data_IF_581820929883
#
_entry.id   IF_581820929883
#
_cell.length_a   1.000
_cell.length_b   1.000
_cell.length_c   1.000
_cell.angle_alpha   90.00
_cell.angle_beta   90.00
_cell.angle_gamma   90.00
#
_symmetry.space_group_name_H-M   'P 1'
#
loop_
_entity.id
_entity.type
_entity.pdbx_description
1 polymer ?
#
# COMPACT_ATOMS: atom_id res chain seq x y z
N UNK A 1 25.63 23.00 10.18
CA UNK A 1 26.19 22.87 11.57
C UNK A 1 24.43 22.30 12.10
N UNK A 2 24.44 20.83 12.89
CA UNK A 2 23.13 20.79 13.37
C UNK A 2 22.14 21.58 14.56
N UNK A 3 21.48 21.82 15.04
CA UNK A 3 20.92 21.95 16.02
C UNK A 3 21.48 21.24 16.88
N UNK A 4 22.28 21.81 18.19
CA UNK A 4 23.31 20.96 19.37
C UNK A 4 22.00 20.31 19.97
N UNK A 5 20.72 20.76 19.52
CA UNK A 5 19.59 19.92 20.79
C UNK A 5 18.30 19.28 19.92
N UNK A 6 18.85 18.59 18.72
CA UNK A 6 17.85 18.10 18.45
C UNK A 6 17.51 16.64 18.93
N UNK A 7 16.38 16.06 19.26
CA UNK A 7 16.25 14.61 19.45
C UNK A 7 16.24 13.83 18.93
N UNK A 8 16.86 12.62 19.13
CA UNK A 8 16.41 11.48 17.83
C UNK A 8 15.06 11.38 17.69
N UNK A 9 14.74 10.86 16.10
CA UNK A 9 13.35 10.64 15.96
C UNK A 9 12.98 10.98 14.39
N UNK A 10 11.96 10.91 14.22
CA UNK A 10 11.38 10.31 12.93
C UNK A 10 10.60 11.86 12.66
N UNK A 11 10.34 12.72 11.85
CA UNK A 11 10.04 14.14 11.96
C UNK A 11 8.09 13.40 11.77
N UNK A 12 7.52 14.28 12.80
CA UNK A 12 5.96 14.13 12.52
C UNK A 12 5.50 13.32 13.63
N UNK A 13 6.51 12.27 13.91
CA UNK A 13 5.51 10.55 14.42
C UNK A 13 5.72 11.03 16.06
N UNK A 14 5.41 12.33 16.40
CA UNK A 14 5.05 12.60 18.41
C UNK A 14 4.71 11.65 18.99
N UNK A 15 3.66 10.84 18.32
CA UNK A 15 3.00 9.76 19.62
C UNK A 15 2.71 8.94 18.67
N UNK A 16 3.54 7.59 18.57
CA UNK A 16 3.78 6.52 18.24
C UNK A 16 3.54 5.32 19.12
N UNK A 17 3.26 3.90 18.53
CA UNK A 17 3.79 2.51 19.36
C UNK A 17 5.19 2.09 19.42
N UNK A 18 5.97 3.21 18.61
CA UNK A 18 7.56 3.16 18.26
C UNK A 18 7.87 4.29 18.96
N UNK A 19 9.00 4.04 19.62
CA UNK A 19 10.23 4.93 19.97
C UNK A 19 11.00 4.92 19.32
N UNK A 20 11.24 5.96 18.85
CA UNK A 20 12.36 6.29 17.85
C UNK A 20 13.76 7.22 18.50
N UNK A 21 13.29 7.18 20.12
CA UNK A 21 14.30 7.52 20.58
C UNK A 21 15.64 6.29 20.68
N UNK A 22 14.66 5.01 20.75
CA UNK A 22 15.48 4.02 20.72
C UNK A 22 16.14 3.24 19.29
N UNK A 23 17.40 2.57 19.67
CA UNK A 23 17.75 1.81 18.31
C UNK A 23 17.21 1.14 17.81
N UNK A 24 16.13 -0.06 18.55
CA UNK A 24 14.88 -1.03 18.36
C UNK A 24 14.05 -0.68 17.28
N UNK A 25 14.07 0.83 17.28
CA UNK A 25 12.79 1.64 16.47
C UNK A 25 13.45 1.88 14.70
N UNK A 26 14.65 1.65 14.64
CA UNK A 26 15.31 2.02 13.54
C UNK A 26 16.05 0.69 13.12
N UNK A 27 15.44 -0.69 13.42
CA UNK A 27 15.54 -1.98 12.60
C UNK A 27 14.97 -1.46 11.07
N UNK A 28 15.75 -2.38 10.21
CA UNK A 28 14.71 -2.81 8.78
C UNK A 28 14.04 -3.18 8.73
N UNK A 29 12.67 -3.31 9.71
CA UNK A 29 11.05 -3.46 9.50
C UNK A 29 10.31 -2.54 10.03
N UNK A 30 10.79 -1.83 11.00
CA UNK A 30 10.22 -0.38 12.13
C UNK A 30 10.38 0.70 11.17
N UNK A 31 11.98 0.77 10.65
CA UNK A 31 11.89 1.95 9.94
C UNK A 31 11.38 2.00 8.73
N UNK A 32 11.31 1.01 7.85
CA UNK A 32 10.87 1.00 6.37
C UNK A 32 9.27 0.75 6.40
N UNK A 33 8.88 0.67 7.39
CA UNK A 33 7.34 1.17 8.16
C UNK A 33 6.67 2.22 7.91
N UNK A 34 8.30 2.87 9.21
CA UNK A 34 7.69 4.60 9.83
C UNK A 34 7.79 5.28 8.89
N UNK A 35 9.30 5.86 8.51
CA UNK A 35 9.71 6.52 7.13
C UNK A 35 8.55 6.71 6.46
N UNK A 36 8.00 5.78 5.93
CA UNK A 36 6.72 6.41 5.02
C UNK A 36 5.64 7.47 5.68
N UNK A 37 5.32 7.19 6.75
CA UNK A 37 4.64 8.45 7.31
C UNK A 37 5.18 9.59 7.70
N UNK A 38 6.43 9.48 8.23
CA UNK A 38 7.12 10.58 8.64
C UNK A 38 7.39 11.64 7.22
N UNK A 39 8.07 10.79 6.37
CA UNK A 39 7.70 11.72 5.01
C UNK A 39 6.78 12.07 4.35
N UNK A 40 5.31 11.85 4.56
CA UNK A 40 3.66 12.18 4.44
C UNK A 40 3.87 13.53 5.41
N UNK A 41 4.40 13.16 6.54
CA UNK A 41 3.92 14.24 7.85
C UNK A 41 5.32 15.60 7.16
N UNK A 42 6.12 15.39 6.62
CA UNK A 42 7.62 16.35 6.09
C UNK A 42 6.27 16.80 5.19
N UNK A 43 5.67 16.47 4.04
CA UNK A 43 5.61 16.68 3.11
C UNK A 43 4.20 17.74 2.95
N UNK A 44 3.33 17.15 3.73
CA UNK A 44 2.24 18.05 4.46
C UNK A 44 3.07 19.84 5.09
N UNK A 45 4.14 19.71 5.90
CA UNK A 45 5.23 20.81 6.36
C UNK A 45 5.21 21.49 5.06
N UNK A 46 5.67 20.96 3.99
CA UNK A 46 5.97 21.91 2.61
C UNK A 46 4.79 22.16 1.96
N UNK A 47 3.50 21.83 2.47
CA UNK A 47 2.19 22.10 1.59
C UNK A 47 2.09 21.16 0.43
N UNK A 48 2.61 19.92 0.42
CA UNK A 48 2.42 19.18 -0.73
C UNK A 48 1.30 18.14 -0.34
N UNK A 49 0.47 18.01 -1.77
CA UNK A 49 -0.52 16.95 -1.73
C UNK A 49 -0.20 15.61 -2.30
N UNK A 50 -0.50 14.62 -2.06
CA UNK A 50 -0.07 13.14 -2.48
C UNK A 50 -0.54 12.76 -3.52
N UNK A 51 -0.12 11.97 -4.35
CA UNK A 51 -0.65 11.32 -5.81
C UNK A 51 -1.38 10.66 -5.70
N UNK A 52 -2.83 11.10 -5.79
CA UNK A 52 -3.80 9.95 -5.48
C UNK A 52 -3.72 8.95 -6.82
N UNK A 53 -4.21 7.89 -6.97
CA UNK A 53 -4.14 7.27 -7.88
C UNK A 53 -5.60 6.35 -8.06
N UNK A 54 -6.78 6.78 -8.33
CA UNK A 54 -8.41 6.56 -8.51
C UNK A 54 -8.56 6.02 -9.53
N UNK A 55 -9.79 5.77 -9.75
CA UNK A 55 -10.21 4.67 -11.02
C UNK A 55 -11.90 5.86 -11.24
N UNK A 56 -11.87 5.65 -12.83
CA UNK A 56 -12.70 6.30 -13.42
C UNK A 56 -13.96 5.51 -13.74
N UNK A 57 -14.71 5.92 -14.73
CA UNK A 57 -15.90 4.17 -14.69
C UNK A 57 -15.65 3.90 -16.48
N UNK A 58 -14.42 4.05 -16.66
CA UNK A 58 -13.96 3.69 -17.52
C UNK A 58 -13.05 2.22 -17.36
N UNK A 59 -12.91 2.53 -15.74
CA UNK A 59 -11.68 1.25 -14.86
C UNK A 59 -10.61 1.76 -15.48
N UNK A 60 -9.75 3.19 -15.84
CA UNK A 60 -8.32 3.40 -15.90
C UNK A 60 -8.37 4.33 -14.91
N UNK A 61 -6.72 4.41 -14.16
CA UNK A 61 -6.31 4.72 -13.74
C UNK A 61 -6.45 6.62 -14.08
N UNK A 62 -6.77 7.48 -13.12
CA UNK A 62 -6.95 8.64 -12.52
C UNK A 62 -5.88 9.32 -11.81
N UNK A 63 -4.71 10.27 -11.86
CA UNK A 63 -4.04 11.00 -11.06
C UNK A 63 -4.71 12.07 -10.59
N UNK A 64 -4.98 12.00 -9.56
CA UNK A 64 -5.68 13.09 -8.46
C UNK A 64 -4.48 13.85 -7.25
N UNK A 65 -4.96 14.91 -6.74
CA UNK A 65 -4.27 15.01 -5.62
C UNK A 65 -5.51 14.49 -4.33
N UNK A 66 -4.75 13.66 -2.94
CA UNK A 66 -5.31 14.07 -1.73
C UNK A 66 -4.73 14.65 -0.95
N UNK A 67 -5.26 15.17 -0.10
CA UNK A 67 -4.65 15.77 1.38
C UNK A 67 -4.17 14.85 2.13
N UNK A 68 -3.10 15.00 3.34
CA UNK A 68 -2.62 14.23 4.11
C UNK A 68 -3.06 13.70 4.59
N UNK A 69 -4.22 14.96 5.57
CA UNK A 69 -5.43 14.56 6.93
C UNK A 69 -6.06 14.02 6.14
N UNK A 70 -6.39 13.47 5.08
CA UNK A 70 -7.71 12.46 4.79
C UNK A 70 -6.66 10.92 4.39
N UNK A 71 -6.07 11.26 4.17
CA UNK A 71 -5.16 9.68 4.73
C UNK A 71 -5.05 9.08 6.31
N UNK A 72 -4.57 10.42 7.17
CA UNK A 72 -4.85 10.06 8.63
C UNK A 72 -5.81 9.93 9.05
N UNK A 73 -6.73 10.61 8.64
CA UNK A 73 -8.30 11.23 9.51
C UNK A 73 -8.01 11.75 9.81
N UNK A 74 -7.22 13.18 10.18
CA UNK A 74 -7.17 14.33 11.21
C UNK A 74 -5.61 14.98 10.15
N UNK A 75 -5.03 16.15 10.79
CA UNK A 75 -4.04 16.87 11.07
C UNK A 75 -2.77 16.17 10.68
N UNK A 76 -1.84 15.77 9.79
CA UNK A 76 -0.61 15.13 9.84
C UNK A 76 0.26 15.71 10.95
N UNK A 77 0.46 16.92 11.38
CA UNK A 77 0.76 17.60 12.64
C UNK A 77 0.10 17.88 13.68
N UNK A 78 -0.71 16.93 14.25
CA UNK A 78 -1.69 17.61 15.10
C UNK A 78 -1.14 16.87 16.23
N UNK A 79 -0.91 17.33 17.35
CA UNK A 79 -0.53 16.63 19.49
C UNK A 79 -1.65 15.25 19.53
N UNK A 80 -2.91 15.16 18.69
CA UNK A 80 -3.58 14.51 19.03
C UNK A 80 -3.40 12.71 17.72
N UNK A 81 -3.03 13.50 17.22
CA UNK A 81 -2.66 11.99 16.03
C UNK A 81 -1.43 11.06 16.34
N UNK A 82 -1.99 9.99 16.97
CA UNK A 82 -1.18 8.61 17.14
C UNK A 82 -1.30 7.64 16.45
N UNK A 83 0.25 7.16 15.60
CA UNK A 83 0.49 6.35 14.89
C UNK A 83 0.34 4.99 15.08
N UNK A 84 -0.26 3.79 15.18
CA UNK A 84 0.06 2.74 15.78
C UNK A 84 0.22 1.89 14.51
N UNK A 85 1.56 1.54 14.80
CA UNK A 85 2.19 0.86 13.28
C UNK A 85 1.87 -1.05 13.95
N UNK A 86 1.89 -1.59 12.68
CA UNK A 86 1.67 -2.97 12.74
C UNK A 86 0.36 -3.47 13.70
N UNK A 87 -0.97 -2.79 13.70
CA UNK A 87 -1.85 -2.77 14.59
C UNK A 87 -3.32 -3.87 13.97
N UNK A 88 -3.97 -4.05 14.90
CA UNK A 88 -5.39 -3.84 13.98
C UNK A 88 -6.64 -3.06 13.73
N UNK A 89 -6.83 -2.87 12.38
CA UNK A 89 -8.00 -1.89 12.34
C UNK A 89 -9.33 -2.35 13.18
N UNK A 90 -9.13 -1.93 14.44
CA UNK A 90 -10.45 -2.36 15.10
C UNK A 90 -12.00 -2.33 14.35
N UNK A 91 -12.33 -1.38 14.01
CA UNK A 91 -13.49 -1.11 13.06
C UNK A 91 -14.32 -1.99 12.16
N UNK A 92 -13.02 -3.12 11.49
CA UNK A 92 -13.52 -3.77 10.70
C UNK A 92 -13.70 -5.46 11.49
N UNK A 93 -13.23 -5.14 12.51
CA UNK A 93 -13.55 -6.87 13.33
C UNK A 93 -14.97 -7.43 13.38
N UNK A 94 -16.05 -6.45 13.60
CA UNK A 94 -17.35 -7.38 13.45
C UNK A 94 -17.60 -7.63 12.12
N UNK A 95 -16.76 -7.51 11.09
CA UNK A 95 -17.39 -8.26 10.12
C UNK A 95 -16.58 -9.57 9.12
N UNK A 96 -15.56 -10.34 10.35
CA UNK A 96 -14.58 -10.61 10.13
C UNK A 96 -14.51 -11.90 11.39
N UNK A 97 -14.48 -13.00 10.88
CA UNK A 97 -14.16 -14.62 11.56
C UNK A 97 -12.58 -14.77 12.15
N UNK A 98 -12.75 -15.04 13.11
CA UNK A 98 -11.68 -15.29 14.68
C UNK A 98 -11.09 -13.62 14.06
N UNK A 99 -9.08 -13.73 14.34
CA UNK A 99 -8.60 -12.91 14.71
C UNK A 99 -8.05 -11.89 12.86
N UNK A 100 -8.26 -10.47 13.43
CA UNK A 100 -8.17 -9.90 12.36
C UNK A 100 -6.73 -9.72 12.02
N UNK A 101 -5.78 -9.73 10.77
CA UNK A 101 -4.46 -9.12 10.26
C UNK A 101 -3.86 -7.84 10.84
N UNK A 102 -3.31 -7.96 11.17
CA UNK A 102 -2.68 -6.26 11.14
C UNK A 102 -2.67 -5.75 9.94
N UNK A 103 -2.56 -4.57 10.06
CA UNK A 103 -2.09 -3.65 8.68
C UNK A 103 -0.97 -2.79 9.49
N UNK A 104 -0.08 -2.46 8.29
CA UNK A 104 1.18 -1.75 8.11
C UNK A 104 0.90 -0.30 9.07
N UNK A 105 -0.10 0.26 9.29
CA UNK A 105 -0.43 1.78 9.88
C UNK A 105 -1.92 1.62 10.51
N UNK A 106 -2.25 1.78 11.93
CA UNK A 106 -3.71 2.60 11.67
C UNK A 106 -2.92 3.87 12.52
N UNK A 107 -3.82 5.10 12.15
CA UNK A 107 -4.14 6.08 12.95
C UNK A 107 -5.36 5.89 13.87
N UNK A 108 -5.32 7.01 15.17
CA UNK A 108 -5.56 7.13 16.08
C UNK A 108 -5.91 9.02 16.62
N UNK A 109 -6.99 9.25 17.00
CA UNK A 109 -7.18 10.20 17.55
C UNK A 109 -6.98 10.43 19.49
N UNK A 110 -6.07 10.35 19.90
CA UNK A 110 -6.17 10.63 21.20
C UNK A 110 -7.03 11.49 22.02
N UNK A 111 -7.68 12.74 21.34
CA UNK A 111 -8.62 13.63 21.86
C UNK A 111 -10.09 12.84 22.23
N UNK A 112 -10.29 11.68 21.18
CA UNK A 112 -11.63 10.92 20.97
C UNK A 112 -11.66 9.63 21.14
N UNK A 113 -10.85 9.13 23.02
CA UNK A 113 -10.88 7.82 23.17
C UNK A 113 -10.11 7.17 22.34
N UNK A 114 -8.90 7.46 21.98
CA UNK A 114 -8.26 6.61 20.95
C UNK A 114 -8.86 5.79 19.85
N UNK A 115 -9.63 6.87 19.45
CA UNK A 115 -10.98 6.46 18.42
C UNK A 115 -9.83 6.10 17.01
N UNK A 116 -9.87 5.16 16.28
CA UNK A 116 -9.31 4.67 15.16
C UNK A 116 -10.04 6.12 13.98
N UNK A 117 -8.94 5.71 13.22
CA UNK A 117 -9.70 6.89 12.10
C UNK A 117 -9.27 6.00 10.65
N UNK A 118 -8.11 5.53 10.56
CA UNK A 118 -7.26 4.99 9.17
C UNK A 118 -6.83 4.03 9.66
N UNK A 119 -6.49 2.84 8.45
CA UNK A 119 -5.82 1.62 8.14
C UNK A 119 -5.07 1.83 6.70
N UNK A 120 -3.57 2.06 6.99
CA UNK A 120 -3.18 2.09 5.76
C UNK A 120 -1.76 1.14 5.57
N UNK A 121 -2.02 0.43 4.54
CA UNK A 121 -0.84 -0.42 4.13
C UNK A 121 0.05 0.17 3.14
N UNK A 122 1.60 -0.62 3.81
CA UNK A 122 2.83 0.79 3.25
C UNK A 122 3.67 -0.17 2.56
N UNK A 123 4.00 0.32 1.28
CA UNK A 123 4.67 0.07 0.15
C UNK A 123 5.73 0.48 -0.43
N UNK A 124 6.62 0.89 0.66
CA UNK A 124 8.15 1.88 0.24
C UNK A 124 8.36 0.85 -1.09
N UNK A 125 8.60 1.46 -2.11
CA UNK A 125 9.31 1.12 -3.64
C UNK A 125 10.35 1.71 -3.67
N UNK A 126 11.35 1.01 -4.21
CA UNK A 126 12.47 1.29 -5.49
C UNK A 126 11.79 2.04 -6.66
N UNK A 127 12.46 2.91 -7.18
CA UNK A 127 12.75 3.49 -8.38
C UNK A 127 14.13 3.79 -9.27
N UNK A 128 14.50 3.38 -10.35
CA UNK A 128 13.77 1.43 -10.69
C UNK A 128 14.18 0.75 -10.42
N UNK A 129 13.20 -0.52 -10.74
CA UNK A 129 13.38 -1.60 -10.54
C UNK A 129 13.92 -2.59 -11.04
N UNK A 130 14.08 -3.71 -10.73
CA UNK A 130 14.96 -4.71 -12.02
C UNK A 130 14.57 -4.54 -13.44
N UNK A 131 13.11 -4.42 -13.79
CA UNK A 131 12.83 -4.72 -15.09
C UNK A 131 12.82 -3.14 -16.08
N UNK A 132 12.94 -1.96 -15.19
CA UNK A 132 13.35 -0.50 -15.84
C UNK A 132 14.56 0.26 -15.80
N UNK A 133 15.48 -0.54 -15.11
CA UNK A 133 16.51 0.27 -14.76
C UNK A 133 17.28 0.70 -16.25
N UNK A 134 17.26 -0.02 -17.36
CA UNK A 134 17.75 0.23 -18.16
C UNK A 134 17.58 1.10 -18.84
N UNK A 135 16.05 1.55 -19.04
CA UNK A 135 14.99 2.45 -19.82
C UNK A 135 15.67 3.50 -19.32
N UNK A 136 15.17 4.58 -20.44
CA UNK A 136 15.51 5.93 -20.01
C UNK A 136 14.62 6.60 -18.71
N UNK A 137 15.38 7.61 -18.23
CA UNK A 137 14.89 7.65 -16.68
C UNK A 137 13.27 8.15 -16.73
N UNK A 138 12.49 8.43 -17.86
CA UNK A 138 11.18 9.18 -18.04
C UNK A 138 10.28 7.24 -18.19
N UNK A 139 10.88 6.46 -18.48
CA UNK A 139 10.71 4.90 -18.02
C UNK A 139 10.75 3.90 -17.10
N UNK A 140 11.11 4.60 -15.74
CA UNK A 140 11.18 3.70 -14.42
C UNK A 140 9.74 3.56 -14.00
N UNK A 141 10.08 2.39 -13.88
CA UNK A 141 8.85 2.20 -12.62
C UNK A 141 9.37 1.64 -11.14
N UNK A 142 8.21 0.88 -10.73
CA UNK A 142 8.69 0.19 -9.02
C UNK A 142 8.41 -0.95 -9.42
N UNK A 143 8.67 -1.57 -8.38
CA UNK A 143 8.30 -3.22 -8.46
C UNK A 143 7.45 -3.43 -6.90
N UNK A 144 6.64 -3.75 -6.91
CA UNK A 144 4.95 -4.02 -5.81
C UNK A 144 5.17 -5.15 -5.66
N UNK A 145 5.35 -5.54 -4.05
CA UNK A 145 4.65 -7.09 -4.07
C UNK A 145 3.59 -6.59 -2.85
N UNK A 146 2.92 -7.99 -2.94
CA UNK A 146 1.31 -7.25 -2.12
C UNK A 146 1.53 -8.57 -1.43
N UNK A 147 1.02 -8.31 0.05
CA UNK A 147 0.92 -9.58 0.97
C UNK A 147 -0.74 -10.16 0.68
N UNK A 148 -0.83 -11.64 1.40
CA UNK A 148 -2.40 -11.84 0.98
C UNK A 148 -3.51 -10.78 2.37
N UNK A 149 -2.78 -10.71 3.12
CA UNK A 149 -3.44 -8.87 4.26
C UNK A 149 -3.97 -8.14 3.71
N UNK A 150 -3.20 -7.72 2.40
CA UNK A 150 -3.27 -6.62 1.42
C UNK A 150 -4.82 -6.72 1.07
N UNK A 151 -5.00 -7.89 0.08
CA UNK A 151 -6.13 -8.16 -0.15
C UNK A 151 -7.24 -8.33 0.89
N UNK A 152 -6.70 -8.77 1.44
CA UNK A 152 -7.99 -8.50 3.33
C UNK A 152 -8.63 -7.59 3.41
N UNK A 153 -7.70 -6.54 3.42
CA UNK A 153 -7.84 -5.33 3.76
C UNK A 153 -8.67 -4.39 2.89
N UNK A 154 -8.44 -4.87 1.52
CA UNK A 154 -8.95 -4.90 0.28
C UNK A 154 -10.40 -5.21 0.06
N UNK A 155 -11.16 -6.48 1.00
CA UNK A 155 -11.74 -7.18 0.39
C UNK A 155 -13.06 -6.09 1.83
N UNK A 156 -12.34 -5.68 2.88
CA UNK A 156 -12.54 -5.28 4.38
C UNK A 156 -13.08 -4.03 3.85
N UNK A 157 -12.24 -3.14 3.07
CA UNK A 157 -12.78 -1.82 3.09
C UNK A 157 -13.94 -1.51 2.41
N UNK A 158 -14.31 -2.97 1.15
CA UNK A 158 -15.01 -3.07 0.24
C UNK A 158 -16.53 -3.16 1.33
N UNK A 159 -16.46 -4.77 1.80
CA UNK A 159 -17.96 -5.06 2.38
C UNK A 159 -18.07 -3.86 3.29
N UNK A 160 -17.10 -3.33 4.57
CA UNK A 160 -17.88 -1.98 5.36
C UNK A 160 -18.38 -1.48 4.75
N UNK A 161 -18.53 -0.58 3.31
CA UNK A 161 -19.26 0.11 2.84
C UNK A 161 -20.84 -0.38 2.67
N UNK A 162 -21.05 -1.99 2.21
CA UNK A 162 -22.04 -3.01 2.25
C UNK A 162 -22.97 -3.19 3.01
N UNK A 163 -22.14 -2.80 4.82
CA UNK A 163 -22.36 -3.65 6.00
C UNK A 163 -24.16 -3.59 5.91
N UNK A 164 -25.01 -2.42 6.14
CA UNK A 164 -26.21 -2.48 5.92
C UNK A 164 -26.60 -2.45 4.76
N UNK A 165 -26.31 -2.68 3.75
CA UNK A 165 -26.99 -3.32 2.27
C UNK A 165 -26.24 -4.75 1.35
N UNK A 166 -25.94 -5.59 2.13
CA UNK A 166 -25.41 -6.97 2.24
C UNK A 166 -26.01 -7.34 0.48
N UNK A 167 -27.70 -7.22 0.61
CA UNK A 167 -28.08 -8.08 -0.54
C UNK A 167 -27.77 -7.19 -1.87
N UNK A 168 -27.54 -6.12 -1.96
CA UNK A 168 -26.93 -5.06 -2.96
C UNK A 168 -25.22 -5.89 -3.53
N UNK A 169 -24.41 -5.89 -2.43
CA UNK A 169 -23.31 -6.45 -3.00
C UNK A 169 -23.55 -8.11 -3.42
N UNK A 170 -24.71 -8.95 -2.18
CA UNK A 170 -25.19 -10.05 -2.88
C UNK A 170 -25.25 -10.41 -4.17
N UNK A 171 -26.57 -9.22 -5.03
CA UNK A 171 -27.08 -9.49 -6.64
C UNK A 171 -25.73 -9.20 -7.54
N UNK A 172 -24.65 -8.62 -7.67
CA UNK A 172 -23.32 -8.81 -8.38
C UNK A 172 -22.81 -9.93 -8.18
N UNK A 173 -22.16 -10.63 -6.92
CA UNK A 173 -21.88 -11.71 -6.47
C UNK A 173 -22.42 -12.75 -7.64
N UNK A 174 -23.50 -12.80 -6.19
CA UNK A 174 -24.17 -14.71 -6.53
C UNK A 174 -24.98 -14.93 -8.25
N UNK A 175 -24.58 -14.22 -9.32
CA UNK A 175 -24.79 -14.26 -10.51
C UNK A 175 -23.86 -15.57 -11.02
N UNK A 176 -22.70 -15.37 -10.61
CA UNK A 176 -21.23 -16.34 -11.18
C UNK A 176 -20.92 -17.07 -9.63
N UNK A 177 -20.98 -16.39 -8.30
CA UNK A 177 -20.25 -17.07 -7.53
C UNK A 177 -20.95 -18.15 -6.99
N UNK A 178 -22.47 -18.49 -7.16
CA UNK A 178 -23.51 -19.20 -7.10
C UNK A 178 -23.13 -21.20 -8.10
N UNK A 179 -22.50 -20.12 -9.00
CA UNK A 179 -21.79 -21.46 -9.67
C UNK A 179 -20.98 -22.25 -9.78
N UNK A 180 -20.00 -21.77 -8.81
CA UNK A 180 -18.90 -22.81 -8.24
C UNK A 180 -19.60 -23.60 -7.46
N UNK A 181 -19.05 -24.94 -7.54
CA UNK A 181 -19.42 -26.06 -7.19
C UNK A 181 -18.68 -26.18 -6.03
N UNK A 182 -17.38 -25.89 -6.34
CA UNK A 182 -16.49 -26.53 -5.31
C UNK A 182 -14.73 -25.29 -5.11
N UNK A 183 -14.79 -24.09 -4.83
CA UNK A 183 -14.09 -22.97 -4.56
C UNK A 183 -12.46 -23.51 -4.36
N UNK A 184 -12.56 -24.66 -3.73
CA UNK A 184 -10.92 -25.56 -3.84
C UNK A 184 -10.20 -25.87 -5.37
N UNK A 185 -11.13 -26.64 -6.03
CA UNK A 185 -11.06 -27.06 -6.99
C UNK A 185 -10.83 -25.84 -8.03
N UNK A 186 -9.39 -26.36 -8.90
CA UNK A 186 -9.08 -25.31 -10.00
C UNK A 186 -10.35 -25.32 -11.45
N UNK A 187 -10.49 -26.71 -11.22
CA UNK A 187 -11.33 -26.94 -12.47
C UNK A 187 -12.48 -26.05 -12.50
N UNK A 188 -13.00 -26.65 -11.11
CA UNK A 188 -14.56 -25.35 -11.12
C UNK A 188 -14.25 -23.82 -10.64
N UNK A 189 -13.25 -23.35 -10.59
CA UNK A 189 -13.36 -21.99 -10.29
C UNK A 189 -12.48 -21.38 -11.76
N UNK A 190 -11.25 -21.69 -12.70
CA UNK A 190 -10.42 -21.29 -13.43
C UNK A 190 -11.94 -20.84 -14.62
N UNK A 191 -12.78 -21.35 -14.96
CA UNK A 191 -14.11 -21.26 -16.25
C UNK A 191 -14.80 -19.98 -15.47
N UNK A 192 -14.54 -19.74 -14.66
CA UNK A 192 -16.07 -18.92 -13.99
C UNK A 192 -14.49 -16.99 -13.78
N UNK A 193 -13.29 -17.97 -13.69
CA UNK A 193 -12.40 -16.12 -13.09
C UNK A 193 -12.65 -14.75 -13.96
N UNK A 194 -13.01 -14.87 -15.52
CA UNK A 194 -13.23 -14.31 -16.04
C UNK A 194 -14.69 -13.58 -15.80
N UNK A 195 -15.75 -14.24 -15.60
CA UNK A 195 -17.10 -13.47 -15.20
C UNK A 195 -16.69 -13.04 -13.80
N UNK A 196 -15.75 -13.82 -12.94
CA UNK A 196 -15.67 -12.98 -11.58
C UNK A 196 -15.49 -11.29 -11.74
N UNK A 197 -14.21 -11.64 -12.66
CA UNK A 197 -13.92 -10.00 -13.03
C UNK A 197 -14.53 -9.42 -13.34
N UNK A 198 -15.58 -9.13 -14.36
CA UNK A 198 -16.69 -8.86 -14.95
C UNK A 198 -17.81 -8.24 -13.52
N UNK A 199 -17.88 -9.49 -12.92
CA UNK A 199 -19.32 -8.87 -11.94
C UNK A 199 -18.33 -7.81 -10.79
N UNK A 200 -17.14 -8.17 -10.79
CA UNK A 200 -16.47 -6.85 -9.68
C UNK A 200 -15.96 -5.70 -10.25
N UNK A 201 -15.90 -5.79 -11.51
CA UNK A 201 -15.53 -4.16 -12.33
C UNK A 201 -16.98 -3.83 -12.19
N UNK A 202 -18.35 -4.26 -12.18
CA UNK A 202 -19.65 -3.73 -12.52
C UNK A 202 -20.08 -3.30 -11.06
N UNK A 203 -19.99 -3.88 -10.42
CA UNK A 203 -19.94 -3.39 -8.75
C UNK A 203 -18.56 -2.23 -8.52
N UNK A 204 -17.70 -2.25 -8.99
CA UNK A 204 -16.59 -0.98 -8.83
C UNK A 204 -17.43 0.27 -9.53
N UNK A 205 -17.48 -0.11 -10.82
CA UNK A 205 -17.92 1.48 -11.16
C UNK A 205 -19.41 1.55 -11.02
N UNK A 206 -20.25 0.72 -10.44
CA UNK A 206 -21.82 1.45 -10.13
C UNK A 206 -21.56 2.28 -8.83
N UNK A 207 -20.46 2.10 -8.12
CA UNK A 207 -19.91 2.50 -6.55
C UNK A 207 -18.31 3.41 -6.77
N UNK A 208 -18.40 3.63 -7.81
CA UNK A 208 -17.00 4.41 -7.81
C UNK A 208 -16.63 5.61 -7.38
N UNK A 209 -17.79 6.29 -6.68
CA UNK A 209 -17.86 7.32 -5.56
C UNK A 209 -17.20 7.18 -4.42
N UNK A 210 -17.31 5.99 -3.67
CA UNK A 210 -16.98 5.14 -2.65
C UNK A 210 -15.78 4.48 -2.25
N UNK A 211 -15.07 5.06 -3.76
CA UNK A 211 -13.57 4.40 -3.33
C UNK A 211 -12.77 5.30 -2.49
N UNK A 212 -11.58 4.83 -1.82
CA UNK A 212 -11.30 5.46 -1.03
C UNK A 212 -9.86 4.67 -0.60
N UNK A 213 -8.73 5.33 0.56
CA UNK A 213 -6.98 5.71 0.39
C UNK A 213 -7.41 4.33 0.97
N UNK A 214 -6.52 3.31 0.40
CA UNK A 214 -5.80 1.94 0.39
C UNK A 214 -4.45 1.53 0.84
N UNK A 215 -3.65 1.50 -0.27
CA UNK A 215 -1.91 1.50 0.15
C UNK A 215 -1.39 2.72 -0.14
N UNK A 216 -0.32 3.02 0.83
CA UNK A 216 0.33 4.44 0.62
C UNK A 216 1.55 3.65 0.18
N UNK A 217 1.95 4.15 -1.03
CA UNK A 217 2.96 3.85 -2.00
C UNK A 217 4.90 4.66 -1.91
N UNK A 218 5.32 4.92 -1.24
CA UNK A 218 6.46 5.84 -1.36
C UNK A 218 7.23 5.36 -2.33
N UNK A 219 7.72 6.10 -2.88
CA UNK A 219 9.05 5.56 -3.67
C UNK A 219 10.57 6.45 -3.27
N UNK A 220 11.57 5.65 -4.02
CA UNK A 220 13.25 6.70 -3.49
C UNK A 220 13.71 5.95 -5.11
N UNK A 221 14.12 7.49 -5.54
CA UNK A 221 14.87 7.32 -6.65
C UNK A 221 15.97 7.46 -6.61
N UNK A 222 16.91 6.06 -7.14
CA UNK A 222 18.10 5.80 -7.51
C UNK A 222 18.77 6.24 -8.93
N UNK A 223 20.13 6.41 -9.52
CA UNK A 223 20.82 6.48 -10.48
C UNK A 223 20.95 4.87 -10.85
N UNK A 224 19.76 4.61 -11.55
CA UNK A 224 19.58 3.02 -11.96
C UNK A 224 19.52 2.13 -10.96
N UNK A 225 20.52 0.96 -10.73
CA UNK A 225 20.46 0.16 -9.62
C UNK A 225 21.33 0.38 -8.77
N UNK A 226 22.15 1.63 -9.01
CA UNK A 226 23.20 1.81 -8.22
C UNK A 226 22.67 2.61 -6.75
N UNK A 227 23.39 2.34 -5.55
CA UNK A 227 22.75 3.07 -4.28
C UNK A 227 23.13 4.25 -4.39
N UNK A 228 23.27 5.29 -5.31
CA UNK A 228 23.39 7.00 -5.69
C UNK A 228 21.41 7.31 -5.38
N UNK A 229 21.31 8.00 -4.99
CA UNK A 229 20.41 8.96 -4.78
C UNK A 229 20.53 10.01 -5.68
N UNK A 230 18.97 9.92 -6.49
CA UNK A 230 18.50 11.38 -7.54
C UNK A 230 18.93 12.67 -6.68
N UNK A 231 18.95 13.49 -7.13
CA UNK A 231 18.64 14.72 -6.49
C UNK A 231 17.34 15.15 -6.34
N UNK A 232 16.12 14.71 -7.17
CA UNK A 232 14.72 14.56 -6.58
C UNK A 232 14.42 12.88 -6.58
N UNK A 233 14.31 12.50 -5.02
CA UNK A 233 14.30 11.13 -4.65
C UNK A 233 13.06 10.54 -4.14
N UNK A 234 12.43 11.47 -3.42
CA UNK A 234 11.22 11.24 -2.77
C UNK A 234 9.90 11.53 -3.22
N UNK A 235 9.02 10.87 -3.36
CA UNK A 235 7.55 10.97 -3.47
C UNK A 235 6.55 9.89 -2.60
N UNK A 236 5.31 10.40 -3.02
CA UNK A 236 4.34 9.40 -1.98
C UNK A 236 3.06 8.89 -3.52
N UNK A 237 2.57 8.04 -3.85
CA UNK A 237 2.10 7.53 -4.77
C UNK A 237 0.46 6.78 -3.29
N UNK A 238 -0.85 7.20 -3.03
CA UNK A 238 -1.49 6.76 -2.71
C UNK A 238 -3.00 6.11 -3.65
N UNK A 239 -2.43 4.51 -3.46
CA UNK A 239 -3.94 3.83 -4.32
C UNK A 239 -5.29 3.82 -3.54
N UNK A 240 -6.01 3.97 -3.84
CA UNK A 240 -7.44 3.63 -3.60
C UNK A 240 -8.03 2.43 -3.59
N UNK A 241 -8.76 2.06 -3.04
CA UNK A 241 -9.28 0.70 -3.29
C UNK A 241 -9.42 -0.04 -4.06
N UNK A 242 -10.00 1.08 -5.18
CA UNK A 242 -10.86 0.54 -6.46
C UNK A 242 -9.66 0.78 -7.05
N UNK A 243 -8.60 1.60 -7.18
CA UNK A 243 -7.37 1.68 -8.05
C UNK A 243 -6.94 0.79 -7.74
N UNK A 244 -6.11 -0.14 -6.38
CA UNK A 244 -5.36 -1.43 -6.36
C UNK A 244 -5.59 -2.79 -7.08
N UNK A 245 -7.34 -2.42 -7.54
CA UNK A 245 -7.54 -3.92 -8.11
C UNK A 245 -7.03 -3.69 -9.54
N UNK A 246 -6.51 -2.83 -10.24
CA UNK A 246 -5.97 -2.46 -11.43
C UNK A 246 -4.70 -3.24 -11.90
N UNK A 247 -3.74 -3.54 -10.24
CA UNK A 247 -2.90 -4.14 -10.80
C UNK A 247 -2.58 -5.51 -10.73
N UNK A 248 -4.11 -6.34 -10.26
CA UNK A 248 -3.94 -8.09 -10.72
C UNK A 248 -4.98 -8.10 -11.32
N UNK A 249 -6.32 -7.24 -11.85
CA UNK A 249 -7.28 -7.53 -12.49
C UNK A 249 -7.05 -7.14 -14.11
N UNK A 250 -6.30 -6.60 -14.08
CA UNK A 250 -5.91 -6.36 -15.76
C UNK A 250 -5.16 -7.37 -15.80
N UNK A 251 -3.81 -7.74 -14.94
CA UNK A 251 -3.28 -9.08 -15.22
C UNK A 251 -4.13 -10.30 -15.55
N UNK A 252 -5.04 -10.76 -14.72
CA UNK A 252 -5.59 -11.58 -14.51
C UNK A 252 -6.67 -11.71 -15.83
N UNK A 253 -7.38 -10.51 -16.77
CA UNK A 253 -8.11 -10.36 -17.63
C UNK A 253 -6.91 -10.81 -18.99
N UNK A 254 -5.75 -10.50 -18.62
CA UNK A 254 -4.77 -10.91 -20.14
C UNK A 254 -4.37 -12.26 -19.86
N UNK A 255 -4.32 -13.07 -18.61
CA UNK A 255 -3.58 -14.30 -18.39
C UNK A 255 -4.69 -15.44 -18.74
N UNK A 256 -6.70 -15.24 -18.05
CA UNK A 256 -7.51 -15.92 -18.18
C UNK A 256 -7.90 -16.41 -19.84
N UNK A 257 -7.62 -16.02 -20.33
CA UNK A 257 -6.84 -16.15 -21.76
C UNK A 257 -6.46 -17.05 -22.51
N UNK A 258 -5.56 -17.45 -22.18
CA UNK A 258 -4.14 -18.35 -22.21
C UNK A 258 -3.83 -19.37 -21.45
N UNK A 259 -4.54 -18.95 -20.04
CA UNK A 259 -3.44 -20.08 -19.27
C UNK A 259 -4.79 -21.15 -18.66
N UNK A 260 -4.13 -22.62 -18.39
CA UNK A 260 -4.53 -23.67 -17.90
C UNK A 260 -4.75 -23.85 -16.57
N UNK A 261 -3.97 -22.64 -15.50
CA UNK A 261 -3.80 -22.70 -14.50
C UNK A 261 -3.91 -21.75 -13.88
N UNK A 262 -3.90 -21.48 -12.28
CA UNK A 262 -4.79 -20.03 -11.69
C UNK A 262 -3.56 -19.79 -11.26
N UNK A 263 -2.98 -18.69 -11.84
CA UNK A 263 -1.76 -18.30 -11.56
C UNK A 263 -2.05 -16.81 -10.73
N UNK A 264 -1.06 -16.33 -9.78
CA UNK A 264 -1.39 -15.41 -8.19
C UNK A 264 -2.01 -14.26 -8.28
N UNK A 265 -2.33 -13.37 -9.64
CA UNK A 265 -3.16 -12.67 -9.56
C UNK A 265 -4.61 -12.84 -9.85
N UNK A 266 -4.58 -14.25 -10.73
CA UNK A 266 -5.56 -14.61 -10.85
C UNK A 266 -6.46 -15.64 -9.35
N UNK A 267 -5.48 -15.82 -8.37
CA UNK A 267 -6.12 -16.26 -7.06
C UNK A 267 -6.23 -15.13 -6.36
N UNK A 268 -5.41 -13.96 -6.55
CA UNK A 268 -5.78 -12.83 -5.65
C UNK A 268 -7.52 -11.80 -6.03
N UNK A 269 -7.76 -12.31 -7.56
CA UNK A 269 -9.58 -12.11 -7.78
C UNK A 269 -10.16 -12.78 -7.02
N UNK A 270 -10.04 -14.33 -6.81
CA UNK A 270 -10.70 -15.71 -6.22
C UNK A 270 -10.80 -15.37 -4.78
N UNK A 271 -9.87 -14.72 -4.16
CA UNK A 271 -9.97 -14.71 -3.35
C UNK A 271 -10.50 -13.31 -2.15
N UNK A 272 -10.42 -12.18 -3.40
CA UNK A 272 -11.61 -10.85 -3.05
C UNK A 272 -13.03 -11.72 -3.59
N UNK A 273 -13.00 -11.54 -4.58
CA UNK A 273 -14.57 -12.49 -4.80
C UNK A 273 -15.11 -13.20 -3.41
N UNK A 274 -14.37 -14.63 -3.35
CA UNK A 274 -15.35 -15.34 -2.23
C UNK A 274 -15.14 -14.86 -0.72
N UNK A 275 -14.55 -13.82 -0.56
CA UNK A 275 -14.02 -13.05 0.79
C UNK A 275 -15.79 -12.51 0.65
N UNK A 276 -15.95 -11.08 -0.31
CA UNK A 276 -16.99 -10.36 -0.35
C UNK A 276 -17.96 -11.36 -0.69
N UNK A 277 -18.51 -12.40 -1.39
CA UNK A 277 -19.68 -13.30 -1.52
C UNK A 277 -19.88 -13.41 0.32
N UNK A 278 -19.17 -14.47 0.75
CA UNK A 278 -18.57 -14.91 1.47
C UNK A 278 -19.89 -14.03 2.77
N UNK A 279 -19.16 -12.29 2.77
CA UNK A 279 -19.61 -11.31 3.68
C UNK A 279 -20.96 -10.97 3.17
N UNK A 280 -21.62 -11.23 2.01
CA UNK A 280 -22.74 -10.83 1.43
C UNK A 280 -23.75 -11.88 1.89
N UNK A 281 -23.28 -13.02 2.03
CA UNK A 281 -24.37 -14.08 2.28
C UNK A 281 -24.36 -13.76 4.07
N UNK A 282 -23.65 -13.78 5.01
CA UNK A 282 -23.41 -14.52 5.91
C UNK A 282 -23.19 -13.20 6.88
N UNK A 283 -22.33 -12.44 6.37
CA UNK A 283 -22.13 -11.15 7.09
C UNK A 283 -20.59 -10.86 7.82
N UNK A 284 -20.07 -11.64 7.34
CA UNK A 284 -18.68 -11.98 7.61
C UNK A 284 -17.22 -13.01 7.12
N UNK A 285 -16.16 -12.48 7.04
CA UNK A 285 -15.23 -12.94 5.90
C UNK A 285 -14.39 -13.82 6.80
N UNK A 286 -14.31 -14.80 6.32
CA UNK A 286 -13.38 -16.11 7.11
C UNK A 286 -12.10 -15.88 6.43
N UNK A 287 -11.37 -14.96 5.66
CA UNK A 287 -10.17 -14.66 5.25
C UNK A 287 -8.86 -15.47 5.67
N UNK A 288 -8.95 -16.00 6.96
CA UNK A 288 -7.73 -17.38 7.17
C UNK A 288 -8.11 -18.62 6.62
N UNK A 289 -9.70 -18.88 6.22
CA UNK A 289 -9.86 -20.23 5.48
C UNK A 289 -9.45 -19.93 4.42
N UNK A 290 -10.03 -18.83 3.38
CA UNK A 290 -10.02 -18.66 2.25
C UNK A 290 -8.48 -18.78 1.24
N UNK A 291 -7.66 -17.89 2.61
CA UNK A 291 -6.39 -17.88 1.75
C UNK A 291 -5.56 -19.09 2.37
N UNK A 292 -5.94 -19.84 3.17
CA UNK A 292 -5.48 -21.27 3.81
C UNK A 292 -5.84 -22.04 2.65
N UNK A 293 -6.94 -22.30 2.01
CA UNK A 293 -7.47 -23.24 0.94
C UNK A 293 -7.62 -23.06 -0.26
N UNK A 294 -7.82 -21.72 -0.47
CA UNK A 294 -7.76 -21.65 -1.99
C UNK A 294 -6.36 -21.08 -2.65
N UNK A 295 -5.60 -21.91 -2.39
CA UNK A 295 -4.03 -21.92 -2.99
C UNK A 295 -3.68 -21.94 -4.36
N UNK A 296 -4.33 -22.64 -4.64
CA UNK A 296 -4.18 -23.14 -6.33
C UNK A 296 -3.18 -23.69 -7.08
N UNK A 297 -2.15 -24.48 -5.76
CA UNK A 297 -0.96 -25.07 -6.36
C UNK A 297 0.03 -23.87 -6.57
N UNK A 298 -0.37 -22.82 -5.44
CA UNK A 298 0.39 -21.37 -5.45
C UNK A 298 0.90 -21.22 -3.81
N UNK A 299 2.07 -20.86 -3.96
CA UNK A 299 2.89 -20.45 -2.62
C UNK A 299 2.08 -19.51 -1.76
N UNK A 300 1.24 -19.03 -0.37
CA UNK A 300 0.40 -17.96 -0.17
C UNK A 300 0.80 -17.30 0.59
N UNK A 301 2.75 -17.16 0.41
CA UNK A 301 3.12 -16.15 1.28
C UNK A 301 3.04 -14.42 0.52
N UNK A 302 2.90 -14.21 -0.37
CA UNK A 302 2.32 -13.29 -1.22
C UNK A 302 1.04 -13.41 -2.13
N UNK A 303 0.39 -12.39 -1.99
CA UNK A 303 -1.10 -12.51 -3.33
C UNK A 303 -0.46 -12.17 -4.42
N UNK A 304 0.62 -10.90 -4.96
CA UNK A 304 1.09 -11.19 -5.82
C UNK A 304 2.08 -10.24 -5.51
N UNK A 305 2.87 -10.55 -7.00
CA UNK A 305 4.32 -9.14 -7.09
C UNK A 305 3.89 -8.81 -9.24
N UNK A 306 4.38 -7.55 -8.92
CA UNK A 306 4.05 -6.65 -10.42
C UNK A 306 5.63 -6.34 -10.45
N UNK A 307 6.21 -6.06 -11.98
CA UNK A 307 7.87 -5.68 -11.86
C UNK A 307 7.17 -3.86 -12.50
N UNK A 308 8.10 -3.40 -12.12
CA UNK A 308 8.06 -1.58 -12.35
C UNK A 308 7.66 -1.36 -14.27
N UNK A 309 7.77 -2.32 -15.13
CA UNK A 309 7.61 -2.45 -16.10
C UNK A 309 5.78 -2.81 -16.48
N UNK A 310 5.20 -2.92 -15.23
CA UNK A 310 3.64 -3.61 -15.06
C UNK A 310 2.89 -2.52 -14.29
N UNK A 311 3.59 -2.17 -13.45
CA UNK A 311 2.97 -0.76 -12.50
C UNK A 311 3.57 0.53 -13.20
N UNK A 312 4.37 1.12 -13.92
CA UNK A 312 4.74 2.18 -14.45
C UNK A 312 3.41 2.66 -14.96
N UNK A 313 2.66 2.03 -16.04
CA UNK A 313 1.81 2.68 -16.71
C UNK A 313 0.43 3.23 -16.21
N UNK A 314 0.27 2.43 -14.82
CA UNK A 314 -0.77 3.22 -13.98
C UNK A 314 0.08 4.34 -12.82
N UNK A 315 0.91 4.79 -12.83
CA UNK A 315 1.85 5.76 -12.02
C UNK A 315 2.40 6.98 -12.89
N UNK A 316 2.44 6.54 -14.31
CA UNK A 316 3.45 7.85 -15.07
C UNK A 316 2.72 9.23 -14.92
N UNK A 317 3.42 10.00 -14.16
CA UNK A 317 3.02 11.44 -14.39
C UNK A 317 4.57 11.93 -14.18
N UNK A 318 4.64 13.46 -13.76
CA UNK A 318 6.29 14.36 -13.98
C UNK A 318 6.02 13.89 -12.63
N UNK A 319 5.77 13.73 -11.53
CA UNK A 319 6.01 13.33 -10.01
C UNK A 319 6.92 12.36 -10.01
N UNK A 320 6.75 10.95 -10.95
CA UNK A 320 7.54 9.72 -10.90
C UNK A 320 8.49 9.77 -11.80
N UNK A 321 8.78 10.79 -13.00
CA UNK A 321 9.99 11.06 -13.35
C UNK A 321 10.68 12.20 -12.47
N UNK A 322 10.32 13.03 -11.93
CA UNK A 322 10.74 13.82 -10.89
C UNK A 322 10.58 13.95 -9.69
N UNK A 323 10.25 12.68 -8.84
CA UNK A 323 10.09 13.04 -7.26
C UNK A 323 10.35 14.35 -6.49
N UNK A 324 8.93 15.25 -5.78
CA UNK A 324 9.36 16.27 -5.56
C UNK A 324 9.77 16.73 -4.32
N UNK A 325 10.31 15.17 -3.32
CA UNK A 325 11.17 15.85 -2.33
C UNK A 325 12.80 15.79 -2.59
N UNK A 326 13.85 16.13 -2.09
CA UNK A 326 14.96 16.24 -3.05
C UNK A 326 15.73 15.37 -1.55
N UNK A 327 16.85 14.77 -1.78
CA UNK A 327 17.63 13.95 -0.91
C UNK A 327 18.51 14.75 -0.15
N UNK A 328 18.88 15.88 -0.15
CA UNK A 328 18.52 16.95 1.16
C UNK A 328 18.20 17.13 1.91
N UNK A 329 16.83 16.99 1.74
CA UNK A 329 15.63 17.02 2.71
C UNK A 329 15.63 15.79 3.43
N UNK A 330 15.71 15.07 3.16
CA UNK A 330 16.32 13.41 4.35
C UNK A 330 16.61 14.03 5.61
N UNK A 331 17.39 14.97 5.87
CA UNK A 331 17.76 15.35 6.87
C UNK A 331 17.07 15.74 7.62
N UNK A 332 15.66 16.46 6.95
CA UNK A 332 14.93 17.13 8.37
C UNK A 332 13.88 16.19 8.53
N UNK A 333 13.61 14.80 7.73
CA UNK A 333 13.07 13.76 8.06
C UNK A 333 13.55 12.78 9.32
N UNK A 334 14.85 12.63 9.08
CA UNK A 334 15.37 11.74 9.70
C UNK A 334 16.30 12.70 10.72
N UNK A 335 15.83 12.33 12.26
CA UNK A 335 16.24 13.99 13.37
C UNK A 335 17.28 13.46 14.26
N UNK A 336 18.11 14.55 14.56
CA UNK A 336 18.99 14.10 15.77
C UNK A 336 19.89 13.27 15.73
N UNK A 337 20.19 13.15 14.70
CA UNK A 337 21.42 11.64 14.36
C UNK A 337 20.84 9.77 14.16
N UNK A 338 19.50 9.91 14.04
CA UNK A 338 18.79 8.93 14.19
C UNK A 338 19.40 8.31 12.46
N UNK A 339 20.23 8.37 11.38
CA UNK A 339 20.47 7.80 10.52
C UNK A 339 21.92 6.92 11.07
N UNK A 340 22.36 7.46 12.38
CA UNK A 340 23.43 6.71 13.07
C UNK A 340 22.78 5.16 13.84
N UNK A 341 21.34 4.76 14.01
CA UNK A 341 20.77 4.03 14.32
C UNK A 341 20.29 2.95 13.66
N UNK A 342 20.15 3.49 12.07
CA UNK A 342 19.98 2.43 10.93
C UNK A 342 20.69 1.14 11.12
N UNK A 343 20.08 0.22 10.57
CA UNK A 343 20.62 -1.14 10.42
C UNK A 343 20.53 -1.49 9.41
N UNK A 344 21.69 -1.26 8.09
CA UNK A 344 21.22 -1.36 7.20
C UNK A 344 21.30 -2.77 6.48
N UNK A 345 20.16 -3.03 5.59
CA UNK A 345 20.03 -4.53 4.97
C UNK A 345 20.23 -4.15 3.38
N UNK A 346 18.84 -4.41 2.48
CA UNK A 346 19.01 -4.35 1.45
C UNK A 346 17.67 -3.19 0.57
N UNK A 347 17.42 -2.46 1.52
CA UNK A 347 16.36 -1.40 1.29
C UNK A 347 16.59 -0.22 1.82
N UNK A 348 15.85 0.85 1.48
CA UNK A 348 16.00 2.22 1.75
C UNK A 348 16.82 2.70 3.04
N UNK A 349 16.55 1.91 3.88
CA UNK A 349 18.04 2.08 5.07
C UNK A 349 19.68 1.52 4.56
N UNK A 350 19.69 0.79 3.53
CA UNK A 350 20.90 0.96 2.98
C UNK A 350 21.44 1.90 1.76
N UNK A 351 20.08 1.89 1.41
CA UNK A 351 20.23 3.47 0.37
C UNK A 351 21.29 4.82 1.25
N UNK A 352 20.34 5.08 2.52
CA UNK A 352 20.86 6.22 3.14
C UNK A 352 21.66 6.20 3.91
N UNK A 353 22.11 4.44 4.15
CA UNK A 353 23.75 4.13 4.74
C UNK A 353 24.75 5.01 3.72
N UNK A 354 24.21 4.72 2.25
CA UNK A 354 25.37 4.76 1.45
C UNK A 354 25.27 6.06 0.51
N UNK A 355 24.64 7.03 1.47
CA UNK A 355 24.49 8.35 1.15
C UNK A 355 24.79 9.72 2.48
N UNK A 356 26.14 9.05 2.85
CA UNK A 356 26.21 10.38 3.96
C UNK A 356 26.29 11.18 4.04
N UNK A 357 26.61 11.48 2.68
CA UNK A 357 27.12 13.38 2.70
C UNK A 357 25.49 14.32 2.71
N UNK A 358 24.26 13.08 2.76
CA UNK A 358 23.13 13.81 3.40
C UNK A 358 23.44 14.56 4.78
N UNK A 359 23.72 13.57 5.20
CA UNK A 359 23.70 14.20 7.09
C UNK A 359 25.20 14.91 7.49
N UNK A 360 26.23 14.99 6.30
CA UNK A 360 27.90 15.00 6.85
C UNK A 360 28.00 16.31 5.85
N UNK A 361 28.14 17.66 5.29
CA UNK A 361 28.15 18.73 4.70
C UNK A 361 29.96 18.62 4.26
N UNK A 362 30.59 18.31 5.71
CA UNK A 362 31.78 17.77 5.08
C UNK A 362 32.43 17.08 3.61
N UNK A 363 31.33 16.09 3.77
CA UNK A 363 31.62 14.84 2.64
C UNK A 363 31.07 15.59 0.99
N UNK A 364 30.28 16.76 1.35
CA UNK A 364 30.13 17.07 -0.13
C UNK A 364 30.89 17.79 -1.24
N UNK A 365 32.43 18.02 -0.31
CA UNK A 365 33.13 18.90 -0.99
C UNK A 365 34.73 17.49 -1.62
N UNK A 366 34.31 16.30 -1.09
CA UNK A 366 35.14 15.26 -2.01
C UNK A 366 34.45 14.43 -2.87
#
# INVERSE_FOLDING_TARGET
>A
MQPENLQVGLFGLNHSNRDFSQRESWGKNQFNNSFPASLACYMYQKGLKLNYLTLDKQLKIQHQEIDISQIFGITPLSDHLFFSFESDYVPYRKIVVGKLPRVDLVTHDLSRDNACLRSIEIKLTALPDNSTYRLPDHQYGCEIVTRPDTIVYLALSIAHEFENSRDKLLNYLQPVCSQIEDWSSIRHVLPFIPQIVDSLDTLIIENIAIQSPLVMQPIWKTVGKTSKLYQNCLDIFVWSNFGFTRLFFDITKRLAKSEETIQRPMRSVVWLAKMLYEFALVGKINHKLVIDTLTYNTKNDKAFALSGSNTRPYMTCDNLVKPRITKEEIKNIILGGGQNFLSPERRFDAIIFSNPEIFDDRIKEI
#
